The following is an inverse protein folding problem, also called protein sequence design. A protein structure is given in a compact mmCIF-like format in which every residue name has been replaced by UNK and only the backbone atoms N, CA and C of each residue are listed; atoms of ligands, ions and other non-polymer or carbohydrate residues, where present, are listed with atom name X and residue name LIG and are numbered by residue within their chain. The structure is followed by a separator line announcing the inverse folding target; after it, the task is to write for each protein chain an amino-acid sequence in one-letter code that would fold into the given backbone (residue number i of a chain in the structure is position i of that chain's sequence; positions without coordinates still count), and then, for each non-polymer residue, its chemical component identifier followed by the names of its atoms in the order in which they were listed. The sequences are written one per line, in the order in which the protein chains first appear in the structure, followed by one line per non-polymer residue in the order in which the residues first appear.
data_IF_956110166462
#
_entry.id   IF_956110166462
#
_cell.length_a   1.000
_cell.length_b   1.000
_cell.length_c   1.000
_cell.angle_alpha   90.00
_cell.angle_beta   90.00
_cell.angle_gamma   90.00
#
_symmetry.space_group_name_H-M   'P 1'
#
loop_
_entity.id
_entity.type
_entity.pdbx_description
1 polymer ?
#
# COMPACT_ATOMS: atom_id res chain seq x y z
N UNK A 1 -6.02 14.39 7.67
CA UNK A 1 -7.37 14.88 6.79
C UNK A 1 -6.41 15.44 5.29
N UNK A 2 -6.75 14.94 4.13
CA UNK A 2 -6.35 15.70 3.29
C UNK A 2 -7.17 15.66 2.14
N UNK A 3 -6.65 16.94 1.66
CA UNK A 3 -6.97 17.22 0.23
C UNK A 3 -7.27 16.37 -0.74
N UNK A 4 -5.91 15.52 -1.18
CA UNK A 4 -6.06 14.80 -2.13
C UNK A 4 -5.97 15.23 -3.64
N UNK A 5 -5.44 16.52 -3.29
CA UNK A 5 -5.31 17.70 -4.53
C UNK A 5 -5.01 17.59 -6.05
N UNK A 6 -3.43 16.57 -5.48
CA UNK A 6 -2.63 15.89 -6.92
C UNK A 6 -3.60 14.83 -7.13
N UNK A 7 -4.73 14.47 -6.67
CA UNK A 7 -5.46 13.28 -7.37
C UNK A 7 -6.83 13.84 -8.06
N UNK A 8 -7.02 14.07 -9.48
CA UNK A 8 -7.99 14.57 -9.88
C UNK A 8 -9.31 13.83 -9.69
N UNK A 9 -9.20 12.57 -9.06
CA UNK A 9 -10.82 11.73 -8.69
C UNK A 9 -10.70 12.46 -7.33
N UNK A 10 -9.99 12.42 -6.42
CA UNK A 10 -10.19 12.46 -5.34
C UNK A 10 -10.51 10.96 -4.44
N UNK A 11 -10.46 10.05 -4.87
CA UNK A 11 -10.65 8.96 -4.69
C UNK A 11 -9.59 8.12 -4.53
N UNK A 12 -8.33 8.25 -5.18
CA UNK A 12 -7.51 6.93 -5.37
C UNK A 12 -6.86 6.38 -4.30
N UNK A 13 -6.44 7.48 -2.84
CA UNK A 13 -6.00 6.74 -1.86
C UNK A 13 -7.07 6.19 -1.06
N UNK A 14 -8.51 6.26 -1.20
CA UNK A 14 -9.59 5.43 -0.55
C UNK A 14 -9.35 4.62 -1.23
N UNK A 15 -9.52 4.19 -2.74
CA UNK A 15 -10.14 3.02 -3.74
C UNK A 15 -8.83 2.22 -3.19
N UNK A 16 -7.93 2.36 -3.03
CA UNK A 16 -6.56 1.73 -2.42
C UNK A 16 -6.84 1.36 -1.59
N UNK A 17 -6.85 1.52 -0.22
CA UNK A 17 -6.93 1.44 1.13
C UNK A 17 -8.01 0.26 1.17
N UNK A 18 -8.87 0.73 0.89
CA UNK A 18 -10.04 -0.16 0.45
C UNK A 18 -10.00 -1.49 -0.13
N UNK A 19 -8.95 -1.58 -1.15
CA UNK A 19 -8.80 -2.41 -2.07
C UNK A 19 -7.99 -3.47 -1.24
N UNK A 20 -6.33 -3.05 -0.45
CA UNK A 20 -6.25 -3.92 0.77
C UNK A 20 -6.84 -4.42 1.73
N UNK A 21 -7.66 -3.87 1.91
CA UNK A 21 -8.35 -4.13 2.84
C UNK A 21 -9.72 -5.54 2.37
N UNK A 22 -9.58 -5.36 1.08
CA UNK A 22 -10.66 -6.40 0.72
C UNK A 22 -9.66 -7.62 0.27
N UNK A 23 -7.88 -7.40 -0.05
CA UNK A 23 -6.86 -8.60 0.21
C UNK A 23 -6.47 -9.21 1.69
N UNK A 24 -7.48 -8.88 2.61
CA UNK A 24 -7.12 -9.19 3.72
C UNK A 24 -5.92 -9.12 4.19
N UNK A 25 -5.60 -7.75 3.86
CA UNK A 25 -3.86 -6.53 4.34
C UNK A 25 -4.85 -5.70 5.44
N UNK A 26 -4.16 -5.67 6.40
CA UNK A 26 -4.59 -4.67 7.88
C UNK A 26 -4.26 -3.21 6.36
N UNK A 27 -5.49 -2.35 6.90
CA UNK A 27 -5.26 -1.02 5.91
C UNK A 27 -6.10 -0.29 6.77
N UNK A 28 -6.10 1.11 6.31
CA UNK A 28 -6.52 2.42 7.40
C UNK A 28 -8.03 2.49 6.27
N UNK A 29 -8.80 2.70 7.44
CA UNK A 29 -10.32 3.13 7.29
C UNK A 29 -10.29 4.35 6.55
N UNK A 30 -10.85 4.95 5.76
CA UNK A 30 -11.20 6.52 5.16
C UNK A 30 -12.77 6.46 4.90
N UNK A 31 -12.99 8.16 5.15
CA UNK A 31 -13.94 8.37 4.59
C UNK A 31 -14.17 10.24 4.05
N UNK A 32 -14.76 10.27 3.14
CA UNK A 32 -14.42 11.77 2.32
C UNK A 32 -16.12 12.33 3.56
N UNK A 33 -14.94 13.91 4.08
CA UNK A 33 -15.77 14.74 4.29
C UNK A 33 -15.66 16.32 3.96
N UNK A 34 -16.93 16.99 4.16
CA UNK A 34 -16.81 18.81 3.38
C UNK A 34 -16.31 19.06 5.27
N UNK A 35 -14.99 20.20 4.54
CA UNK A 35 -14.36 20.68 5.74
C UNK A 35 -14.63 22.19 5.63
N UNK A 36 -14.56 22.57 6.83
CA UNK A 36 -15.57 24.12 6.92
C UNK A 36 -14.25 24.60 8.32
N UNK A 37 -13.14 25.52 8.41
CA UNK A 37 -12.22 26.23 9.07
C UNK A 37 -12.85 27.81 9.59
N UNK A 38 -13.51 28.03 10.62
CA UNK A 38 -13.41 29.58 10.86
C UNK A 38 -15.02 29.76 10.43
N UNK A 39 -15.95 28.80 9.62
CA UNK A 39 -16.95 29.46 8.50
C UNK A 39 -16.83 29.53 7.20
N UNK A 40 -15.45 29.66 6.89
CA UNK A 40 -14.67 29.22 5.18
C UNK A 40 -15.05 27.71 4.95
N UNK A 41 -15.71 27.88 3.46
CA UNK A 41 -15.74 26.20 2.91
C UNK A 41 -14.45 26.40 2.82
N UNK A 42 -13.83 24.56 3.30
CA UNK A 42 -12.30 24.07 2.45
C UNK A 42 -12.39 23.13 1.37
N UNK A 43 -14.01 22.36 1.34
CA UNK A 43 -13.63 21.44 0.08
C UNK A 43 -14.53 20.11 0.74
N UNK A 44 -13.85 19.43 -0.35
CA UNK A 44 -14.00 17.95 0.09
C UNK A 44 -12.32 17.51 0.59
N UNK A 45 -12.33 16.47 1.59
CA UNK A 45 -11.15 16.26 2.27
C UNK A 45 -11.14 14.67 2.58
N UNK A 46 -10.18 13.83 2.55
CA UNK A 46 -10.43 12.45 2.86
C UNK A 46 -9.58 12.37 4.22
N UNK A 47 -10.74 12.09 4.98
CA UNK A 47 -10.61 11.40 6.42
C UNK A 47 -9.66 10.44 6.90
N UNK A 48 -8.65 10.15 6.65
CA UNK A 48 -7.74 9.06 7.31
C UNK A 48 -8.14 8.45 8.60
N UNK A 49 -7.92 7.09 8.69
CA UNK A 49 -8.15 6.74 10.22
C UNK A 49 -6.26 6.42 10.54
N UNK A 50 -6.02 7.36 11.47
CA UNK A 50 -4.57 7.06 12.05
C UNK A 50 -3.78 5.33 12.26
N UNK A 51 -2.96 4.78 11.91
CA UNK A 51 -2.54 3.73 12.34
C UNK A 51 -1.73 3.79 13.64
N UNK A 52 -2.21 3.17 14.57
CA UNK A 52 -1.72 3.78 16.14
C UNK A 52 -2.61 2.85 17.05
N UNK A 53 -2.45 3.04 18.16
CA UNK A 53 -3.65 1.93 19.16
C UNK A 53 -5.05 1.99 18.98
N UNK A 54 -5.06 2.55 18.62
CA UNK A 54 -7.15 2.39 18.66
C UNK A 54 -7.25 1.97 17.22
N UNK A 55 -6.20 1.86 15.57
CA UNK A 55 -6.49 1.07 14.85
C UNK A 55 -6.46 -0.15 15.25
N UNK A 56 -5.47 -0.69 16.05
CA UNK A 56 -5.02 -2.06 16.65
C UNK A 56 -6.45 -2.37 17.29
N UNK A 57 -6.87 -1.82 18.42
CA UNK A 57 -8.12 -1.88 19.66
C UNK A 57 -9.44 -2.08 18.66
N UNK A 58 -9.57 -1.21 16.75
CA UNK A 58 -10.60 -1.65 16.90
C UNK A 58 -10.95 -2.45 16.07
N UNK A 59 -10.01 -3.34 15.72
CA UNK A 59 -9.69 -4.54 14.74
C UNK A 59 -9.60 -5.57 15.67
N UNK A 60 -9.49 -5.33 17.00
CA UNK A 60 -9.27 -6.35 18.08
C UNK A 60 -8.29 -6.79 18.16
N UNK A 61 -7.55 -6.44 17.63
CA UNK A 61 -5.66 -6.98 18.03
C UNK A 61 -4.74 -6.25 18.46
N UNK A 62 -4.46 -7.19 19.41
CA UNK A 62 -2.87 -7.43 20.57
C UNK A 62 -2.25 -5.63 20.36
N UNK A 63 -2.42 -4.82 21.22
CA UNK A 63 -1.29 -3.83 21.01
C UNK A 63 0.27 -4.31 21.21
N UNK A 64 0.61 -3.64 20.04
CA UNK A 64 2.40 -3.94 19.39
C UNK A 64 2.81 -2.55 18.77
N UNK A 65 4.31 -2.77 18.81
CA UNK A 65 5.09 -1.65 17.86
C UNK A 65 4.25 -1.62 16.53
N UNK A 66 4.59 -0.38 16.42
CA UNK A 66 3.96 0.20 15.13
C UNK A 66 5.57 1.11 14.39
N UNK A 67 5.68 0.97 13.65
CA UNK A 67 7.04 1.88 12.77
C UNK A 67 6.72 2.45 11.29
N UNK A 68 6.85 3.51 10.98
CA UNK A 68 6.45 4.42 9.83
C UNK A 68 7.33 4.45 8.94
N UNK A 69 7.53 3.56 7.89
CA UNK A 69 8.79 4.29 6.93
C UNK A 69 8.60 5.72 6.41
N UNK A 70 9.25 6.20 7.05
CA UNK A 70 9.61 7.87 6.94
C UNK A 70 10.71 8.26 5.91
N UNK A 71 11.58 7.72 5.13
CA UNK A 71 12.53 7.86 3.90
C UNK A 71 12.55 6.77 3.44
N UNK A 72 13.94 6.90 2.18
CA UNK A 72 13.94 5.81 1.27
C UNK A 72 14.79 4.29 1.93
N UNK A 73 15.62 4.82 2.95
CA UNK A 73 15.90 3.85 4.20
C UNK A 73 15.11 2.35 4.49
N UNK A 74 13.46 3.25 4.43
CA UNK A 74 12.58 1.91 5.08
C UNK A 74 12.86 0.69 3.78
N UNK A 75 13.61 0.63 3.45
CA UNK A 75 13.91 -0.67 2.09
C UNK A 75 14.42 -1.95 2.08
N UNK A 76 14.24 -2.68 3.59
CA UNK A 76 14.34 -3.81 3.68
C UNK A 76 15.86 -4.20 3.04
N UNK A 77 16.58 -3.25 3.50
CA UNK A 77 18.03 -3.98 2.99
C UNK A 77 19.09 -3.63 4.04
N UNK A 78 20.30 -3.82 4.47
CA UNK A 78 21.00 -3.60 4.87
C UNK A 78 21.94 -2.22 4.68
N UNK A 79 22.30 -1.87 3.52
CA UNK A 79 22.68 -0.88 2.75
C UNK A 79 21.60 0.58 2.28
N UNK A 80 21.92 2.05 2.94
CA UNK A 80 21.45 2.89 2.62
C UNK A 80 21.20 3.32 1.52
N UNK A 81 19.94 4.15 1.04
CA UNK A 81 19.28 4.69 0.11
C UNK A 81 20.31 5.62 -0.86
N UNK A 82 20.91 6.39 0.07
CA UNK A 82 21.45 7.84 -0.31
C UNK A 82 23.46 7.40 -0.92
N UNK A 83 23.86 6.88 0.31
CA UNK A 83 25.65 6.64 -0.28
C UNK A 83 25.82 5.12 -0.84
N UNK A 84 24.86 4.53 -0.85
CA UNK A 84 25.36 3.04 -0.85
C UNK A 84 26.23 2.16 -0.18
N UNK A 85 26.51 2.92 1.31
CA UNK A 85 27.08 2.38 2.20
C UNK A 85 26.51 0.95 3.12
N UNK A 86 26.78 0.29 3.80
CA UNK A 86 26.26 -0.38 4.93
C UNK A 86 25.70 0.98 5.94
N UNK A 87 24.34 0.81 6.57
CA UNK A 87 23.41 1.37 7.68
C UNK A 87 24.04 1.59 8.95
N UNK A 88 24.11 2.50 9.53
CA UNK A 88 24.72 2.88 10.96
C UNK A 88 23.67 2.12 11.44
N UNK A 89 22.53 1.66 11.60
CA UNK A 89 21.35 1.55 12.04
C UNK A 89 20.16 0.45 11.29
N UNK A 90 19.90 -0.68 12.15
CA UNK A 90 19.25 -1.32 10.70
C UNK A 90 17.76 -1.22 10.46
N UNK A 91 17.48 0.05 11.70
CA UNK A 91 15.85 0.82 11.78
C UNK A 91 15.89 1.84 11.14
N UNK A 92 16.93 2.93 10.80
CA UNK A 92 17.13 3.85 9.61
C UNK A 92 16.05 3.43 8.89
N UNK A 93 15.26 4.98 8.40
CA UNK A 93 14.25 5.23 7.69
C UNK A 93 12.66 4.97 8.35
N UNK A 94 12.91 4.24 10.10
CA UNK A 94 11.52 4.10 10.27
C UNK A 94 11.63 5.21 11.92
N UNK A 95 10.21 5.55 11.68
CA UNK A 95 9.36 6.04 12.72
C UNK A 95 9.03 5.25 13.98
N UNK A 96 9.21 5.39 15.30
CA UNK A 96 8.31 4.28 15.84
C UNK A 96 6.81 5.53 16.24
N UNK A 97 6.01 4.94 16.07
CA UNK A 97 4.62 5.90 15.90
C UNK A 97 4.15 4.97 17.44
N UNK A 98 4.17 3.43 17.42
CA UNK A 98 3.79 2.83 19.34
C UNK A 98 4.62 2.17 19.04
N UNK A 99 5.08 1.61 20.51
CA UNK A 99 6.11 1.48 21.42
C UNK A 99 7.13 1.63 22.26
N UNK A 100 8.23 0.74 22.32
CA UNK A 100 9.26 1.16 23.30
C UNK A 100 10.57 1.17 22.26
N UNK A 101 11.26 1.68 22.90
CA UNK A 101 13.10 1.97 22.41
C UNK A 101 13.65 0.26 22.35
N UNK A 102 13.10 -0.50 22.96
CA UNK A 102 13.73 -1.71 23.06
C UNK A 102 13.13 -2.62 22.11
N UNK A 103 11.92 -2.63 21.71
CA UNK A 103 11.12 -3.20 20.16
C UNK A 103 11.81 -2.98 18.89
N UNK A 104 12.68 -1.96 19.24
CA UNK A 104 13.57 -1.36 17.36
C UNK A 104 14.36 -2.52 17.41
N UNK A 105 14.76 -3.70 18.59
CA UNK A 105 15.58 -4.71 18.24
C UNK A 105 15.20 -5.79 17.32
N UNK A 106 13.90 -5.52 17.36
CA UNK A 106 12.68 -6.98 16.64
C UNK A 106 12.75 -6.41 15.18
N UNK A 107 12.78 -5.14 15.11
CA UNK A 107 12.87 -4.40 13.21
C UNK A 107 14.81 -4.92 13.10
N UNK A 108 15.40 -4.41 14.10
CA UNK A 108 16.54 -4.61 13.31
C UNK A 108 17.07 -6.52 13.04
N UNK A 109 16.81 -7.20 13.79
CA UNK A 109 16.90 -8.52 13.82
C UNK A 109 15.90 -8.81 12.58
N UNK A 110 14.79 -8.22 12.24
CA UNK A 110 13.62 -9.07 11.19
C UNK A 110 14.78 -8.38 9.84
N UNK A 111 15.54 -7.16 10.04
CA UNK A 111 15.99 -6.68 8.97
C UNK A 111 17.69 -7.22 8.63
N UNK A 112 18.06 -7.85 9.92
CA UNK A 112 19.31 -8.78 9.59
C UNK A 112 18.87 -10.05 8.84
N UNK A 113 18.41 -10.47 9.59
CA UNK A 113 17.42 -12.28 9.12
C UNK A 113 17.10 -12.25 8.02
N UNK A 114 16.49 -10.60 7.39
CA UNK A 114 15.94 -11.35 6.18
C UNK A 114 16.89 -11.55 5.07
N UNK A 115 18.15 -10.16 5.16
CA UNK A 115 19.53 -9.84 4.44
C UNK A 115 20.24 -11.17 4.41
N UNK A 116 20.22 -11.91 6.13
CA UNK A 116 21.94 -12.57 6.08
C UNK A 116 21.53 -13.85 6.16
N UNK A 117 20.26 -14.53 6.18
CA UNK A 117 19.78 -16.07 6.54
C UNK A 117 20.03 -16.92 5.12
N UNK A 118 20.46 -18.13 4.84
CA UNK A 118 20.98 -18.49 3.76
C UNK A 118 19.45 -18.84 2.97
N UNK A 119 19.74 -18.88 1.76
CA UNK A 119 18.61 -19.51 0.89
C UNK A 119 17.72 -21.16 1.94
N UNK A 120 18.60 -21.79 2.19
CA UNK A 120 18.34 -23.37 3.04
C UNK A 120 17.64 -23.38 4.03
N UNK A 121 17.62 -21.76 4.56
CA UNK A 121 16.90 -21.88 5.68
C UNK A 121 16.02 -21.17 6.11
N UNK A 122 15.97 -19.63 4.69
CA UNK A 122 15.09 -18.31 4.82
C UNK A 122 13.63 -19.28 4.87
N UNK A 123 12.73 -20.12 4.53
CA UNK A 123 11.68 -20.55 4.73
C UNK A 123 11.13 -20.56 6.02
N UNK A 124 11.96 -21.02 6.44
CA UNK A 124 11.58 -21.70 8.04
C UNK A 124 11.66 -20.11 9.03
N UNK A 125 12.96 -19.54 8.90
CA UNK A 125 13.38 -18.30 9.36
C UNK A 125 12.40 -17.51 9.36
N UNK A 126 12.25 -16.79 8.10
CA UNK A 126 11.11 -15.80 7.47
C UNK A 126 10.09 -15.98 8.44
N UNK A 127 8.91 -17.08 7.91
CA UNK A 127 8.14 -17.88 8.69
C UNK A 127 7.81 -17.71 10.09
N UNK A 128 9.38 -17.48 11.33
CA UNK A 128 9.42 -16.70 12.50
C UNK A 128 9.47 -15.44 12.41
N UNK A 129 9.33 -14.64 11.41
CA UNK A 129 9.81 -13.14 11.76
C UNK A 129 7.96 -12.28 10.92
N UNK A 130 7.85 -12.83 9.93
CA UNK A 130 6.81 -11.88 9.09
C UNK A 130 6.22 -12.88 8.77
N UNK A 131 4.36 -12.37 8.88
CA UNK A 131 3.36 -12.70 7.86
C UNK A 131 3.50 -13.07 6.65
N UNK A 132 3.99 -13.74 5.62
CA UNK A 132 4.09 -13.83 4.71
C UNK A 132 3.53 -13.71 3.72
N UNK A 133 1.67 -14.55 4.24
CA UNK A 133 0.96 -14.25 3.50
C UNK A 133 0.56 -13.12 3.70
N UNK A 134 0.18 -12.29 4.34
CA UNK A 134 -0.55 -10.76 4.45
C UNK A 134 0.86 -10.06 4.18
N UNK A 135 2.07 -10.27 3.84
CA UNK A 135 3.30 -9.39 3.04
C UNK A 135 2.48 -9.64 1.50
N UNK A 136 2.48 -10.95 1.10
CA UNK A 136 2.26 -11.32 -0.43
C UNK A 136 1.15 -10.68 -0.84
N UNK A 137 0.19 -10.62 0.02
CA UNK A 137 -1.42 -9.73 -0.25
C UNK A 137 -0.88 -8.27 -0.48
N UNK A 138 -0.24 -7.72 0.47
CA UNK A 138 -0.09 -6.12 0.51
C UNK A 138 0.92 -6.35 -1.09
N UNK A 139 2.28 -7.41 -1.26
CA UNK A 139 2.97 -7.60 -2.53
C UNK A 139 1.71 -7.23 -3.96
N UNK A 140 1.13 -8.17 -3.72
CA UNK A 140 0.20 -8.25 -4.85
C UNK A 140 -0.81 -6.73 -4.71
N UNK A 141 -1.62 -6.13 -4.22
CA UNK A 141 -2.08 -5.24 -3.71
C UNK A 141 -1.24 -3.95 -4.42
N UNK A 142 0.21 -3.50 -4.03
CA UNK A 142 0.98 -2.79 -4.51
C UNK A 142 1.58 -3.05 -5.63
N UNK A 143 1.35 -4.00 -6.39
CA UNK A 143 1.39 -4.38 -7.81
C UNK A 143 0.15 -3.88 -8.34
N UNK A 144 -1.13 -4.67 -8.28
CA UNK A 144 -2.16 -4.07 -8.50
C UNK A 144 -2.53 -2.85 -9.14
N UNK A 145 -1.86 -1.76 -8.09
CA UNK A 145 -2.64 -0.16 -8.19
C UNK A 145 -1.53 0.43 -8.59
N UNK A 146 -0.02 -0.30 -8.90
CA UNK A 146 1.14 0.49 -9.07
C UNK A 146 1.48 1.30 -8.54
N UNK A 147 1.42 1.54 -6.93
CA UNK A 147 2.44 2.36 -6.50
C UNK A 147 3.77 2.13 -6.28
N UNK A 148 4.19 2.98 -7.44
CA UNK A 148 5.62 2.84 -7.73
C UNK A 148 6.62 2.99 -5.99
N UNK A 149 6.50 3.81 -5.63
CA UNK A 149 7.27 4.20 -3.95
C UNK A 149 7.11 2.99 -2.82
N UNK A 150 5.71 2.53 -3.32
CA UNK A 150 4.75 1.79 -2.01
C UNK A 150 5.78 0.75 -1.56
N UNK A 151 7.39 0.32 -2.41
CA UNK A 151 8.09 -1.12 -2.37
C UNK A 151 9.14 -0.58 -0.84
N UNK A 152 9.02 1.39 -0.81
CA UNK A 152 10.51 1.18 -0.22
C UNK A 152 9.71 2.92 1.04
N UNK A 153 8.86 2.84 0.40
CA UNK A 153 7.78 4.33 1.14
C UNK A 153 6.80 3.98 1.08
N UNK A 154 5.53 4.20 1.77
CA UNK A 154 4.27 4.52 1.55
C UNK A 154 3.60 3.46 2.36
N UNK A 155 4.50 2.57 4.10
CA UNK A 155 3.98 1.81 4.43
C UNK A 155 4.28 1.98 5.85
N UNK A 156 3.58 0.95 6.86
CA UNK A 156 3.79 1.03 8.26
C UNK A 156 4.15 -0.49 8.26
N UNK A 157 5.01 -0.88 9.72
CA UNK A 157 5.30 -2.50 9.82
C UNK A 157 4.45 -2.29 11.05
N UNK A 158 3.90 -3.16 11.39
CA UNK A 158 2.94 -3.59 12.62
C UNK A 158 3.75 -4.65 13.61
N UNK A 159 4.44 -4.96 14.28
CA UNK A 159 4.91 -6.43 15.09
C UNK A 159 3.27 -6.84 16.24
N UNK A 160 2.93 -7.80 15.88
CA UNK A 160 1.93 -8.67 16.40
C UNK A 160 2.31 -9.19 17.89
N UNK A 161 2.30 -9.01 18.63
CA UNK A 161 2.94 -9.25 20.10
C UNK A 161 2.74 -11.14 20.42
N UNK A 162 1.44 -11.19 19.96
CA UNK A 162 0.75 -13.02 19.88
C UNK A 162 1.14 -13.72 19.01
N UNK A 163 1.60 -13.34 17.96
CA UNK A 163 2.65 -14.17 16.85
C UNK A 163 4.01 -13.97 17.24
N UNK A 164 4.17 -12.89 17.60
CA UNK A 164 5.50 -12.10 17.40
C UNK A 164 5.69 -11.86 15.61
N UNK A 165 5.28 -12.08 14.57
CA UNK A 165 5.29 -11.80 13.22
C UNK A 165 5.32 -10.16 13.18
N UNK A 166 6.06 -9.69 12.56
CA UNK A 166 5.53 -8.39 11.28
C UNK A 166 4.26 -8.75 10.34
N UNK A 167 4.12 -7.61 10.06
CA UNK A 167 2.47 -7.57 9.41
C UNK A 167 3.35 -6.38 8.76
N UNK A 168 2.45 -5.88 7.56
CA UNK A 168 2.70 -4.50 6.63
C UNK A 168 1.72 -3.65 5.91
N UNK A 169 1.03 -2.49 6.36
CA UNK A 169 0.19 -2.19 6.07
C UNK A 169 0.29 -0.56 4.98
N UNK A 170 -0.50 -0.46 4.52
CA UNK A 170 -0.28 0.57 3.34
C UNK A 170 -0.74 2.09 3.99
N UNK A 171 -0.04 2.64 3.49
CA UNK A 171 0.17 3.93 3.60
C UNK A 171 -0.21 5.22 2.38
N UNK A 172 -0.85 6.13 2.20
CA UNK A 172 -0.96 7.06 1.07
C UNK A 172 -0.47 6.61 -0.40
N UNK A 173 -1.85 6.37 -0.60
CA UNK A 173 -2.03 5.13 -2.12
C UNK A 173 -2.61 6.32 -3.24
N UNK A 174 -2.52 7.34 -3.10
CA UNK A 174 -3.34 8.50 -4.22
C UNK A 174 -2.43 7.99 -5.76
N UNK A 175 -1.38 7.72 -5.60
CA UNK A 175 -0.32 7.97 -7.04
C UNK A 175 -0.84 6.51 -7.45
N UNK A 176 -1.79 6.16 -7.52
CA UNK A 176 -1.88 5.11 -8.34
C UNK A 176 -3.22 4.96 -9.15
N UNK A 177 -3.63 3.80 -9.92
CA UNK A 177 -4.99 3.84 -10.85
C UNK A 177 -4.51 4.08 -12.30
N UNK A 178 -3.46 4.49 -12.94
CA UNK A 178 -3.30 5.21 -14.12
C UNK A 178 -2.70 6.74 -13.98
N UNK A 179 -2.35 6.89 -12.77
CA UNK A 179 -1.51 8.65 -12.21
C UNK A 179 -0.02 8.30 -11.48
N UNK A 180 0.74 9.21 -11.75
CA UNK A 180 1.91 8.75 -11.02
C UNK A 180 1.28 10.12 -9.74
N UNK A 181 3.00 10.62 -8.92
CA UNK A 181 2.52 11.45 -7.86
C UNK A 181 2.59 12.82 -7.96
N UNK A 182 2.55 13.32 -9.38
CA UNK A 182 2.82 14.75 -9.86
C UNK A 182 0.62 14.97 -10.60
N UNK A 183 0.30 13.44 -10.50
CA UNK A 183 -1.59 13.15 -11.11
C UNK A 183 -1.17 13.01 -12.30
N UNK A 184 -0.27 13.12 -13.18
CA UNK A 184 0.08 12.79 -14.60
C UNK A 184 -0.30 11.69 -14.64
N UNK A 185 -0.86 10.90 -16.23
CA UNK A 185 -1.10 10.17 -16.81
C UNK A 185 0.27 9.06 -16.30
N UNK A 186 -0.07 7.64 -16.14
CA UNK A 186 1.34 6.53 -15.94
C UNK A 186 0.71 5.49 -16.91
N UNK A 187 1.32 5.13 -17.59
CA UNK A 187 1.15 3.89 -18.25
C UNK A 187 1.20 2.49 -17.38
N UNK A 188 0.64 1.25 -17.63
CA UNK A 188 -0.33 0.22 -17.17
C UNK A 188 0.95 -0.66 -17.06
N UNK A 189 2.06 -0.67 -17.35
CA UNK A 189 2.89 -2.00 -17.16
C UNK A 189 3.93 -1.17 -16.70
N UNK A 190 3.90 -0.40 -16.14
CA UNK A 190 5.06 0.67 -14.83
C UNK A 190 5.71 -0.75 -14.07
N UNK A 191 4.98 -1.35 -13.25
CA UNK A 191 5.55 -2.10 -12.24
C UNK A 191 5.32 -3.25 -12.46
N UNK A 192 6.72 -4.38 -12.64
CA UNK A 192 6.69 -5.89 -12.92
C UNK A 192 6.27 -6.73 -11.72
N UNK A 193 5.44 -7.80 -12.26
CA UNK A 193 4.38 -8.43 -11.23
C UNK A 193 5.24 -8.92 -10.65
N UNK A 194 6.62 -9.07 -10.17
CA UNK A 194 7.77 -9.60 -9.24
C UNK A 194 7.30 -8.13 -8.25
N UNK A 195 7.26 -6.76 -8.29
CA UNK A 195 7.71 -5.62 -7.34
C UNK A 195 8.77 -5.67 -7.16
N UNK A 196 8.94 -5.11 -6.14
CA UNK A 196 11.05 -4.26 -5.88
C UNK A 196 11.20 -4.69 -4.53
N UNK A 197 12.10 -4.21 -4.07
CA UNK A 197 12.78 -4.14 -3.16
C UNK A 197 13.57 -5.93 -2.78
N UNK A 198 14.40 -5.78 -1.45
CA UNK A 198 15.04 -6.57 -1.23
C UNK A 198 14.53 -8.46 -0.53
N UNK A 199 13.22 -7.55 0.02
CA UNK A 199 12.57 -8.93 0.96
C UNK A 199 11.82 -9.22 -0.06
N UNK A 200 11.32 -8.95 -1.17
CA UNK A 200 10.21 -9.13 -2.30
C UNK A 200 11.10 -10.07 -2.91
N UNK A 201 12.30 -9.86 -3.35
CA UNK A 201 13.06 -10.61 -4.13
C UNK A 201 13.55 -11.85 -3.51
N UNK A 202 14.22 -11.90 -2.25
CA UNK A 202 14.61 -13.02 -1.27
C UNK A 202 13.12 -14.13 -0.69
N UNK A 203 12.26 -13.53 -0.76
CA UNK A 203 10.71 -14.17 -0.64
C UNK A 203 10.65 -14.86 -1.62
N UNK A 204 10.33 -14.22 -3.18
CA UNK A 204 10.25 -14.75 -4.41
C UNK A 204 11.78 -15.88 -4.87
N UNK A 205 12.65 -16.16 -4.36
CA UNK A 205 13.53 -16.92 -4.57
C UNK A 205 13.40 -18.36 -3.93
N UNK A 206 12.12 -17.95 -3.13
CA UNK A 206 11.43 -19.89 -2.43
C UNK A 206 10.95 -20.15 -3.32
N UNK A 207 10.47 -21.42 -4.09
CA UNK A 207 9.81 -22.28 -4.23
C UNK A 207 8.45 -22.00 -3.96
N UNK A 208 8.32 -21.99 -2.61
CA UNK A 208 6.94 -22.33 -2.02
C UNK A 208 6.64 -20.73 -1.72
N UNK A 209 7.17 -19.73 -1.51
CA UNK A 209 6.81 -18.10 -1.35
C UNK A 209 6.42 -17.61 -2.96
N UNK A 210 7.18 -18.29 -3.79
CA UNK A 210 6.76 -17.61 -5.29
C UNK A 210 5.41 -18.52 -5.81
N UNK A 211 5.34 -19.79 -5.59
CA UNK A 211 3.91 -20.84 -5.51
C UNK A 211 2.81 -19.77 -4.65
N UNK A 212 2.65 -19.38 -3.48
CA UNK A 212 1.75 -18.62 -2.91
C UNK A 212 1.45 -17.38 -3.45
N UNK A 213 2.51 -16.66 -4.00
CA UNK A 213 2.24 -15.36 -4.39
C UNK A 213 1.62 -15.46 -6.00
N UNK A 214 1.87 -16.08 -6.71
CA UNK A 214 1.56 -17.11 -8.03
C UNK A 214 -0.27 -16.81 -7.67
N UNK A 215 -0.43 -18.08 -6.42
CA UNK A 215 -1.80 -18.07 -6.13
C UNK A 215 -2.59 -16.76 -6.11
N UNK A 216 -2.31 -16.24 -4.62
CA UNK A 216 -2.30 -14.72 -4.12
C UNK A 216 -2.60 -13.69 -5.73
N UNK A 217 -2.09 -13.39 -6.45
CA UNK A 217 -2.21 -13.09 -7.86
C UNK A 217 -3.07 -13.33 -8.69
N UNK A 218 -3.29 -14.84 -8.96
CA UNK A 218 -4.32 -15.13 -10.00
C UNK A 218 -5.46 -15.39 -9.59
N UNK A 219 -5.44 -15.50 -7.88
CA UNK A 219 -6.78 -15.15 -7.54
C UNK A 219 -7.28 -13.59 -7.59
N UNK A 220 -6.60 -12.54 -7.36
CA UNK A 220 -6.71 -11.26 -7.04
C UNK A 220 -7.26 -10.88 -8.27
N UNK A 221 -6.41 -11.16 -9.76
CA UNK A 221 -6.39 -11.01 -10.66
C UNK A 221 -8.00 -11.58 -11.98
N UNK A 222 -8.45 -12.48 -11.06
CA UNK A 222 -10.18 -13.18 -11.03
C UNK A 222 -11.11 -12.40 -10.41
N UNK A 223 -10.65 -12.22 -9.52
CA UNK A 223 -12.16 -11.67 -8.86
C UNK A 223 -11.71 -10.28 -8.32
N UNK A 224 -10.84 -10.00 -7.37
CA UNK A 224 -10.90 -8.62 -6.92
C UNK A 224 -10.70 -7.25 -7.64
N UNK A 225 -9.57 -7.51 -8.46
CA UNK A 225 -9.16 -6.60 -9.14
C UNK A 225 -9.55 -6.78 -10.52
N UNK A 226 -11.18 -7.16 -10.85
CA UNK A 226 -11.78 -6.60 -12.30
C UNK A 226 -12.65 -5.42 -12.14
N UNK A 227 -13.00 -4.97 -13.07
CA UNK A 227 -13.82 -3.82 -13.51
C UNK A 227 -15.43 -4.23 -12.77
N UNK A 228 -15.86 -5.50 -13.18
CA UNK A 228 -16.69 -5.85 -12.13
C UNK A 228 -17.16 -5.59 -10.83
N UNK A 229 -15.93 -6.10 -10.20
CA UNK A 229 -15.74 -5.95 -8.79
C UNK A 229 -15.40 -3.89 -8.26
N UNK A 230 -14.76 -3.49 -8.65
CA UNK A 230 -14.25 -2.30 -8.47
C UNK A 230 -15.02 -0.89 -9.16
N UNK A 231 -15.92 -1.10 -10.39
CA UNK A 231 -16.27 -0.19 -10.74
C UNK A 231 -17.73 0.25 -9.97
N UNK A 232 -18.33 -0.35 -9.25
CA UNK A 232 -19.18 -0.20 -8.58
C UNK A 232 -18.59 0.80 -7.36
N UNK A 233 -18.01 0.37 -7.12
CA UNK A 233 -16.98 1.09 -6.02
C UNK A 233 -16.69 3.12 -6.35
N UNK A 234 -16.01 3.06 -7.69
CA UNK A 234 -15.54 4.19 -8.32
C UNK A 234 -17.50 4.87 -8.21
N UNK A 235 -18.25 4.17 -8.86
CA UNK A 235 -19.25 5.33 -9.39
C UNK A 235 -19.93 5.25 -7.89
N UNK A 236 -20.05 4.78 -6.93
CA UNK A 236 -20.38 4.65 -5.56
C UNK A 236 -20.21 6.42 -4.97
N UNK A 237 -18.70 6.30 -4.68
CA UNK A 237 -17.84 7.42 -4.54
C UNK A 237 -18.18 8.44 -5.31
N UNK A 238 -18.32 8.56 -6.72
CA UNK A 238 -18.47 9.49 -7.69
C UNK A 238 -19.88 9.84 -7.11
N UNK A 239 -21.05 9.37 -7.38
CA UNK A 239 -22.28 9.80 -6.79
C UNK A 239 -22.48 10.76 -5.63
N UNK A 240 -21.52 10.31 -4.72
CA UNK A 240 -21.69 10.83 -3.22
C UNK A 240 -20.73 12.54 -3.53
N UNK A 241 -19.86 12.30 -3.89
CA UNK A 241 -18.55 13.20 -4.29
C UNK A 241 -19.38 14.23 -5.17
N UNK A 242 -19.88 14.41 -6.61
CA UNK A 242 -20.00 14.80 -7.27
C UNK A 242 -20.93 16.22 -6.92
N UNK A 243 -21.93 16.29 -6.14
CA UNK A 243 -22.58 16.89 -6.25
C UNK A 243 -21.70 18.06 -4.95
N UNK A 244 -20.80 18.02 -4.28
CA UNK A 244 -20.31 18.92 -3.73
C UNK A 244 -18.86 19.26 -4.52
N UNK A 245 -18.62 18.53 -5.68
CA UNK A 245 -17.46 19.18 -5.99
C UNK A 245 -17.74 20.66 -7.14
N UNK A 246 -19.34 20.94 -7.34
CA UNK A 246 -19.49 22.16 -7.68
C UNK A 246 -19.38 23.15 -6.70
N UNK A 247 -19.59 22.60 -5.53
CA UNK A 247 -19.05 24.01 -4.33
C UNK A 247 -17.73 24.55 -3.68
N UNK A 248 -16.56 23.45 -3.80
CA UNK A 248 -15.97 22.93 -3.59
C UNK A 248 -14.65 24.51 -3.97
N UNK A 249 -14.10 25.16 -3.20
CA UNK A 249 -13.38 26.52 -4.45
C UNK A 249 -12.15 26.24 -4.82
N UNK A 250 -12.00 25.20 -4.76
CA UNK A 250 -10.51 24.30 -5.04
C UNK A 250 -10.66 23.23 -6.56
N UNK A 251 -11.69 22.80 -6.35
CA UNK A 251 -11.81 21.85 -7.26
C UNK A 251 -13.09 22.10 -8.39
N UNK A 252 -13.81 23.19 -8.12
CA UNK A 252 -14.87 23.29 -9.10
C UNK A 252 -14.78 23.38 -10.84
N UNK A 253 -13.61 24.10 -10.82
CA UNK A 253 -12.64 24.60 -11.83
C UNK A 253 -12.41 23.28 -12.98
N UNK A 254 -12.20 22.32 -12.18
CA UNK A 254 -11.61 20.95 -12.88
C UNK A 254 -12.83 19.84 -12.96
N UNK A 255 -13.95 20.23 -13.02
CA UNK A 255 -15.31 19.22 -12.87
C UNK A 255 -15.15 18.36 -13.99
N UNK A 256 -14.87 18.68 -15.10
CA UNK A 256 -14.62 18.08 -16.76
C UNK A 256 -13.81 16.58 -16.53
N UNK A 257 -12.14 17.24 -15.77
CA UNK A 257 -11.17 16.38 -15.65
C UNK A 257 -11.87 15.10 -14.29
N UNK A 258 -12.13 15.80 -13.25
CA UNK A 258 -12.81 14.23 -12.24
C UNK A 258 -13.90 13.98 -12.60
N UNK A 259 -14.80 14.26 -13.77
CA UNK A 259 -15.73 13.50 -14.24
C UNK A 259 -14.98 12.39 -15.22
N UNK A 260 -14.22 12.71 -15.67
CA UNK A 260 -13.55 11.99 -16.60
C UNK A 260 -12.42 10.50 -16.18
N UNK A 261 -12.31 10.56 -14.75
CA UNK A 261 -11.21 9.59 -14.20
C UNK A 261 -11.96 8.57 -13.70
N UNK A 262 -13.59 8.20 -13.50
CA UNK A 262 -13.80 6.99 -13.45
C UNK A 262 -13.94 5.56 -14.42
N UNK A 263 -13.84 6.13 -16.21
CA UNK A 263 -13.51 5.60 -17.55
C UNK A 263 -12.02 5.50 -17.72
N UNK A 264 -10.89 6.35 -16.49
CA UNK A 264 -9.58 6.39 -17.08
C UNK A 264 -9.08 4.77 -15.72
N UNK A 265 -9.38 5.05 -14.62
CA UNK A 265 -9.63 4.14 -13.48
C UNK A 265 -10.01 2.77 -13.99
N UNK A 266 -11.04 2.24 -14.86
CA UNK A 266 -11.63 1.15 -15.57
C UNK A 266 -10.44 0.71 -16.69
N UNK A 267 -9.86 2.08 -17.69
CA UNK A 267 -9.29 1.41 -18.53
C UNK A 267 -7.84 0.69 -18.12
N UNK A 268 -7.49 1.49 -16.88
CA UNK A 268 -6.09 1.11 -16.36
C UNK A 268 -6.61 0.08 -15.53
N UNK A 269 -7.04 -0.33 -15.38
CA UNK A 269 -7.69 -1.75 -14.21
C UNK A 269 -8.01 -2.65 -15.77
N UNK A 270 -8.52 -2.73 -16.96
CA UNK A 270 -8.29 -3.83 -17.57
C UNK A 270 -6.95 -4.01 -18.29
N UNK A 271 -6.49 -2.79 -18.96
CA UNK A 271 -5.25 -2.91 -19.40
C UNK A 271 -4.03 -3.88 -18.63
N UNK A 272 -4.30 -3.22 -16.86
CA UNK A 272 -3.11 -3.91 -16.00
C UNK A 272 -3.45 -4.92 -16.07
N UNK A 273 -4.63 -5.11 -15.52
CA UNK A 273 -5.06 -7.14 -15.45
C UNK A 273 -4.74 -7.76 -16.00
N UNK A 274 -5.08 -6.94 -17.50
CA UNK A 274 -4.64 -8.15 -19.23
C UNK A 274 -3.21 -8.06 -19.17
N UNK A 275 -2.09 -6.98 -18.44
CA UNK A 275 -1.23 -7.09 -18.56
C UNK A 275 -0.39 -8.68 -17.42
N UNK A 276 -0.55 -8.35 -16.22
CA UNK A 276 -0.30 -9.01 -15.15
C UNK A 276 -0.85 -10.28 -15.52
N UNK A 277 -1.98 -11.14 -15.83
CA UNK A 277 -2.29 -11.94 -16.26
C UNK A 277 -1.53 -12.78 -17.47
N UNK A 278 -1.21 -11.92 -18.09
CA UNK A 278 0.27 -12.28 -19.58
C UNK A 278 1.17 -12.36 -18.55
N UNK A 279 1.59 -12.09 -17.61
CA UNK A 279 2.97 -12.27 -17.14
C UNK A 279 3.02 -13.30 -15.57
N UNK A 280 2.13 -14.08 -15.54
CA UNK A 280 1.86 -14.76 -14.37
C UNK A 280 2.35 -15.96 -14.52
N UNK A 281 2.75 -16.33 -15.83
CA UNK A 281 3.90 -17.41 -15.54
C UNK A 281 4.99 -17.35 -15.54
N UNK A 282 5.47 -16.14 -15.35
CA UNK A 282 6.98 -15.90 -14.95
C UNK A 282 7.14 -16.19 -13.33
N UNK A 283 6.14 -16.53 -12.72
CA UNK A 283 6.29 -16.78 -11.04
C UNK A 283 6.45 -18.28 -11.09
N UNK A 284 6.43 -18.78 -12.03
CA UNK A 284 5.69 -20.32 -11.78
C UNK A 284 7.78 -21.26 -12.42
#
# INVERSE_FOLDING_TARGET
MNAEYKDPSLIRNKLSLDFFSALGVLSPSSRHVLLSINGKHEGIYLQLESVDEFFLKKRQLPVGPIFYAIDDDANFSLIGSFDKTPKTSLDAGYERKLGTREDHRYLEEFIFKLNTTPKYEYESVMSKLLDVNKYLRWLAGVVCTQNFDGFVHNYALYRNPDSGLFEIIPWDFDATWGRDINGKQMDYDYVRIEGFNTLTARLLDIKRFRKMYYDIMKHTLDHEFTVEFMKPKVEQLYQQLRPHVVNDPYIKDRIEQFDGEPERICDFLEKRNTYLKNQLSTLL
#
